data_IF_205136032410
#
_entry.id   IF_205136032410
#
_cell.length_a   1.000
_cell.length_b   1.000
_cell.length_c   1.000
_cell.angle_alpha   90.00
_cell.angle_beta   90.00
_cell.angle_gamma   90.00
#
_symmetry.space_group_name_H-M   'P 1'
#
loop_
_entity.id
_entity.type
_entity.pdbx_description
1 polymer ?
#
# COMPACT_ATOMS: atom_id res chain seq x y z
N UNK A 1 -19.25 -15.70 10.96
CA UNK A 1 -18.09 -15.68 11.38
C UNK A 1 -17.14 -15.13 11.85
N UNK A 2 -16.54 -15.03 12.79
CA UNK A 2 -15.10 -13.86 13.22
C UNK A 2 -14.69 -13.54 11.96
N UNK A 3 -13.85 -14.51 11.62
CA UNK A 3 -12.56 -14.13 10.35
C UNK A 3 -13.15 -13.32 9.11
N UNK A 4 -14.81 -13.38 8.86
CA UNK A 4 -15.62 -12.56 7.69
C UNK A 4 -15.40 -11.23 8.42
N UNK A 5 -15.59 -10.80 9.58
CA UNK A 5 -16.11 -9.43 10.50
C UNK A 5 -14.29 -8.58 10.47
N UNK A 6 -13.52 -10.03 11.06
CA UNK A 6 -12.23 -9.46 10.97
C UNK A 6 -11.88 -9.07 9.68
N UNK A 7 -11.89 -9.43 8.11
CA UNK A 7 -11.66 -9.39 6.84
C UNK A 7 -12.08 -8.00 6.27
N UNK A 8 -11.58 -6.80 6.06
CA UNK A 8 -11.79 -5.08 5.29
C UNK A 8 -12.50 -5.82 4.32
N UNK A 9 -12.31 -6.93 3.43
CA UNK A 9 -12.96 -6.53 2.11
C UNK A 9 -14.36 -7.65 2.30
N UNK A 10 -14.41 -8.24 3.76
CA UNK A 10 -15.61 -9.01 3.45
C UNK A 10 -16.03 -10.12 2.52
N UNK A 11 -14.65 -11.17 2.99
CA UNK A 11 -14.24 -12.40 2.31
C UNK A 11 -15.16 -13.53 2.61
N UNK A 12 -15.77 -14.14 1.77
CA UNK A 12 -17.41 -15.14 2.73
C UNK A 12 -16.31 -16.65 2.84
N UNK A 13 -15.18 -16.27 3.98
CA UNK A 13 -13.74 -17.16 4.06
C UNK A 13 -14.74 -18.79 4.65
N UNK A 14 -15.57 -19.12 4.81
CA UNK A 14 -16.26 -20.74 5.15
C UNK A 14 -16.37 -20.94 4.20
N UNK A 15 -17.29 -20.17 3.21
CA UNK A 15 -17.66 -20.59 1.97
C UNK A 15 -16.68 -20.84 1.18
N UNK A 16 -15.99 -20.52 0.42
CA UNK A 16 -14.58 -20.70 -0.04
C UNK A 16 -13.50 -21.55 0.37
N UNK A 17 -13.88 -22.07 1.56
CA UNK A 17 -12.88 -22.82 2.22
C UNK A 17 -13.56 -24.52 2.65
N UNK A 18 -15.16 -24.26 2.08
CA UNK A 18 -15.73 -25.23 1.94
C UNK A 18 -15.67 -26.18 0.80
N UNK A 19 -15.66 -25.33 -0.58
CA UNK A 19 -15.20 -25.23 -2.02
C UNK A 19 -13.90 -25.94 -1.77
N UNK A 20 -12.75 -25.75 -1.22
CA UNK A 20 -11.32 -25.96 -1.46
C UNK A 20 -11.34 -27.50 -1.07
N UNK A 21 -11.89 -28.19 0.20
CA UNK A 21 -12.46 -29.36 0.83
C UNK A 21 -13.07 -29.97 0.03
N UNK A 22 -14.19 -29.94 -1.45
CA UNK A 22 -14.99 -30.14 -1.99
C UNK A 22 -13.50 -30.44 -3.29
N UNK A 23 -13.15 -29.84 -3.02
CA UNK A 23 -11.82 -30.08 -4.39
C UNK A 23 -12.69 -29.39 -5.95
N UNK A 24 -13.26 -28.67 -5.49
CA UNK A 24 -13.96 -27.87 -6.03
C UNK A 24 -13.48 -25.87 -6.42
N UNK A 25 -11.95 -25.65 -7.01
CA UNK A 25 -11.56 -24.39 -6.70
C UNK A 25 -12.01 -23.76 -7.70
N UNK A 26 -12.13 -24.25 -8.67
CA UNK A 26 -13.05 -23.00 -9.52
C UNK A 26 -13.86 -22.36 -9.01
N UNK A 27 -14.72 -23.04 -8.08
CA UNK A 27 -15.87 -22.15 -7.16
C UNK A 27 -15.41 -21.86 -6.43
N UNK A 28 -14.30 -22.24 -5.49
CA UNK A 28 -13.59 -21.26 -4.52
C UNK A 28 -13.05 -19.94 -4.52
N UNK A 29 -12.45 -20.12 -6.23
CA UNK A 29 -12.26 -18.53 -6.21
C UNK A 29 -13.11 -17.57 -6.57
N UNK A 30 -14.19 -18.34 -7.45
CA UNK A 30 -15.49 -17.45 -7.71
C UNK A 30 -16.08 -16.77 -6.85
N UNK A 31 -16.28 -17.49 -5.54
CA UNK A 31 -16.93 -17.25 -4.19
C UNK A 31 -16.01 -16.05 -3.89
N UNK A 32 -14.87 -15.88 -3.60
CA UNK A 32 -13.75 -14.96 -3.30
C UNK A 32 -14.24 -13.88 -4.11
N UNK A 33 -14.15 -13.87 -5.15
CA UNK A 33 -14.08 -12.45 -6.54
C UNK A 33 -16.35 -12.02 -6.36
N UNK A 34 -16.76 -12.56 -5.30
CA UNK A 34 -18.16 -11.62 -5.53
C UNK A 34 -17.69 -10.44 -4.48
N UNK A 35 -16.59 -10.85 -3.31
CA UNK A 35 -16.33 -9.69 -2.42
C UNK A 35 -14.75 -9.22 -2.15
N UNK A 36 -14.17 -9.72 -3.61
CA UNK A 36 -12.78 -9.46 -3.15
C UNK A 36 -12.10 -8.79 -4.89
N UNK A 37 -12.14 -8.05 -4.92
CA UNK A 37 -11.60 -7.66 -6.98
C UNK A 37 -10.20 -7.80 -7.25
N UNK A 38 -9.37 -8.40 -5.98
CA UNK A 38 -7.74 -8.21 -5.80
C UNK A 38 -7.52 -9.30 -5.40
N UNK A 39 -8.33 -10.57 -5.54
CA UNK A 39 -7.76 -11.81 -4.29
C UNK A 39 -6.00 -12.20 -4.33
N UNK A 40 -5.49 -12.14 -5.65
CA UNK A 40 -4.18 -12.42 -5.55
C UNK A 40 -3.22 -12.06 -4.99
N UNK A 41 -3.57 -10.70 -5.27
CA UNK A 41 -2.60 -9.97 -4.09
C UNK A 41 -2.88 -10.02 -2.08
N UNK A 42 -4.42 -10.00 -1.97
CA UNK A 42 -4.39 -9.90 -0.66
C UNK A 42 -4.05 -11.24 0.29
N UNK A 43 -3.77 -12.65 -0.28
CA UNK A 43 -3.19 -13.75 0.25
C UNK A 43 -1.99 -13.59 0.83
N UNK A 44 -1.02 -12.71 -0.34
CA UNK A 44 -0.01 -12.87 -0.21
C UNK A 44 0.77 -11.30 0.97
N UNK A 45 -0.15 -10.55 0.98
CA UNK A 45 0.45 -8.92 1.53
C UNK A 45 -0.62 -8.54 2.76
N UNK A 46 -1.42 -9.50 3.07
CA UNK A 46 -2.33 -9.00 4.38
C UNK A 46 -1.45 -9.39 4.91
N UNK A 47 -1.47 -8.56 6.53
CA UNK A 47 -1.61 -9.22 7.75
C UNK A 47 -2.50 -10.03 8.53
N UNK A 48 -2.11 -11.16 8.32
CA UNK A 48 -3.66 -11.98 8.54
C UNK A 48 -3.79 -12.03 9.81
N UNK A 49 -2.78 -12.16 10.57
CA UNK A 49 -2.41 -12.10 11.85
C UNK A 49 -2.62 -10.91 12.93
N UNK A 50 -3.04 -9.74 12.18
CA UNK A 50 -3.81 -8.61 12.83
C UNK A 50 -5.17 -8.71 12.33
N UNK A 51 -5.73 -9.40 11.31
CA UNK A 51 -7.12 -9.35 10.43
C UNK A 51 -7.64 -10.60 10.89
N UNK A 52 -8.19 -11.72 9.68
CA UNK A 52 -8.71 -12.57 9.64
C UNK A 52 -8.46 -14.07 10.20
N UNK A 53 -7.10 -13.98 10.72
CA UNK A 53 -6.68 -14.93 11.33
C UNK A 53 -6.19 -15.10 12.72
N UNK A 54 -6.44 -13.66 13.23
CA UNK A 54 -6.13 -13.03 14.59
C UNK A 54 -7.89 -13.03 14.93
N UNK A 55 -9.04 -13.52 14.24
CA UNK A 55 -10.22 -13.45 14.56
C UNK A 55 -10.50 -14.93 14.68
N UNK A 56 -9.58 -15.78 13.96
CA UNK A 56 -9.99 -17.14 13.97
C UNK A 56 -10.27 -17.91 15.12
N UNK A 57 -11.10 -18.85 15.21
CA UNK A 57 -11.87 -19.48 16.75
C UNK A 57 -10.49 -20.36 16.75
N UNK A 58 -9.74 -20.79 15.72
CA UNK A 58 -8.72 -21.41 16.22
C UNK A 58 -7.41 -20.72 17.00
N UNK A 59 -7.42 -19.82 16.79
CA UNK A 59 -6.35 -18.99 16.84
C UNK A 59 -6.08 -18.78 18.41
N UNK A 60 -7.20 -18.70 19.16
CA UNK A 60 -7.21 -19.01 20.93
C UNK A 60 -6.05 -20.50 21.07
N UNK A 61 -5.97 -21.49 20.65
CA UNK A 61 -5.13 -22.71 20.11
C UNK A 61 -3.40 -22.51 19.75
N UNK A 62 -3.46 -21.18 19.24
CA UNK A 62 -2.40 -21.28 18.74
C UNK A 62 -2.15 -21.48 17.16
N UNK A 63 -3.68 -22.11 16.68
CA UNK A 63 -3.22 -22.68 15.26
C UNK A 63 -4.56 -22.14 14.62
N UNK A 64 -4.55 -21.06 14.21
CA UNK A 64 -5.32 -20.06 13.53
C UNK A 64 -5.58 -20.56 11.62
N UNK A 65 -6.54 -20.96 11.08
CA UNK A 65 -6.29 -21.05 9.81
C UNK A 65 -5.56 -20.35 8.89
N UNK A 66 -4.66 -21.02 7.99
CA UNK A 66 -4.22 -20.63 7.28
C UNK A 66 -4.52 -19.77 5.99
N UNK A 67 -5.86 -18.92 6.37
CA UNK A 67 -6.55 -18.38 4.98
C UNK A 67 -6.08 -17.73 4.20
N UNK A 68 -4.85 -16.72 4.37
CA UNK A 68 -4.32 -15.90 3.42
C UNK A 68 -3.40 -16.90 2.12
N UNK A 69 -2.51 -18.32 3.06
CA UNK A 69 -2.17 -19.06 1.87
C UNK A 69 -3.00 -19.89 1.05
N UNK A 70 -4.60 -20.17 1.68
CA UNK A 70 -5.66 -20.79 1.24
C UNK A 70 -6.29 -20.04 -0.43
N UNK A 71 -5.91 -18.28 0.01
CA UNK A 71 -6.90 -17.63 -1.03
C UNK A 71 -5.91 -17.25 -2.04
N UNK A 72 -4.49 -17.61 -1.58
CA UNK A 72 -3.08 -17.41 -2.55
C UNK A 72 -3.54 -18.79 -2.91
N UNK A 73 -3.02 -19.76 -2.57
CA UNK A 73 -3.44 -21.01 -2.98
C UNK A 73 -4.67 -21.25 -4.40
N UNK A 74 -5.80 -20.76 -4.21
CA UNK A 74 -6.99 -20.96 -4.95
C UNK A 74 -6.82 -19.97 -5.95
N UNK A 75 -6.40 -18.63 -6.06
CA UNK A 75 -5.91 -17.57 -6.78
C UNK A 75 -4.66 -17.67 -8.20
N UNK A 76 -3.96 -18.55 -7.69
CA UNK A 76 -2.78 -18.52 -8.31
C UNK A 76 -3.24 -20.50 -9.02
N UNK A 77 -4.27 -21.53 -8.60
CA UNK A 77 -4.47 -21.92 -9.10
C UNK A 77 -6.10 -21.71 -10.77
N UNK A 78 -6.43 -20.94 -9.90
CA UNK A 78 -7.75 -20.10 -11.05
C UNK A 78 -6.74 -19.39 -12.27
N UNK A 79 -5.79 -18.98 -11.63
CA UNK A 79 -4.90 -18.18 -12.84
C UNK A 79 -4.41 -19.23 -13.98
N UNK A 80 -4.21 -20.10 -13.61
CA UNK A 80 -3.03 -21.25 -14.17
C UNK A 80 -3.78 -22.26 -15.02
N UNK A 81 -5.31 -22.36 -14.73
CA UNK A 81 -6.45 -22.39 -15.43
C UNK A 81 -7.67 -21.65 -15.95
N UNK A 82 -7.66 -20.55 -16.33
CA UNK A 82 -8.34 -19.40 -16.65
C UNK A 82 -9.20 -19.52 -16.47
N UNK A 83 -9.18 -19.96 -15.34
CA UNK A 83 -10.78 -19.75 -13.96
C UNK A 83 -11.38 -17.94 -14.50
N UNK A 84 -12.42 -18.09 -15.12
CA UNK A 84 -13.50 -16.58 -15.42
C UNK A 84 -14.25 -16.81 -14.52
N UNK A 85 -14.64 -15.34 -14.09
CA UNK A 85 -15.72 -14.79 -13.73
C UNK A 85 -16.52 -14.62 -15.01
N UNK A 86 -18.04 -15.43 -14.84
CA UNK A 86 -18.99 -14.69 -15.88
C UNK A 86 -19.58 -13.56 -15.47
N UNK A 87 -18.93 -12.50 -16.05
CA UNK A 87 -19.82 -11.21 -15.96
C UNK A 87 -20.96 -10.80 -16.24
N UNK A 88 -21.58 -10.08 -15.92
CA UNK A 88 -22.63 -9.69 -15.35
C UNK A 88 -22.95 -9.02 -17.39
N UNK A 89 -24.31 -9.19 -17.44
CA UNK A 89 -24.39 -8.03 -19.07
C UNK A 89 -24.49 -6.85 -18.36
N UNK A 90 -23.79 -6.08 -19.06
CA UNK A 90 -23.56 -4.61 -18.62
C UNK A 90 -24.31 -3.95 -18.78
N UNK A 91 -26.03 -3.53 -18.00
CA UNK A 91 -26.72 -2.49 -18.01
C UNK A 91 -26.15 -1.14 -18.12
N UNK A 92 -25.82 -0.38 -18.78
CA UNK A 92 -25.19 0.52 -19.03
C UNK A 92 -26.05 2.25 -18.73
N UNK A 93 -25.54 2.34 -17.15
CA UNK A 93 -26.06 3.62 -16.74
C UNK A 93 -25.44 5.09 -17.06
N UNK A 94 -25.26 5.39 -18.17
CA UNK A 94 -25.15 6.46 -18.96
C UNK A 94 -24.28 7.59 -17.97
N UNK A 95 -23.62 6.93 -17.00
CA UNK A 95 -22.96 8.05 -15.53
C UNK A 95 -21.51 7.54 -15.72
N UNK A 96 -20.83 8.59 -15.76
CA UNK A 96 -19.32 8.91 -15.61
C UNK A 96 -18.49 8.66 -14.14
N UNK A 97 -17.67 7.74 -13.81
CA UNK A 97 -16.65 8.03 -12.58
C UNK A 97 -15.57 8.35 -12.83
N UNK A 98 -14.96 9.22 -12.27
CA UNK A 98 -13.29 9.56 -12.00
C UNK A 98 -12.96 8.91 -10.92
N UNK A 99 -11.67 8.26 -11.02
CA UNK A 99 -10.85 7.45 -9.61
C UNK A 99 -9.37 8.26 -10.33
N UNK A 100 -9.17 8.78 -9.28
CA UNK A 100 -8.20 9.41 -9.16
C UNK A 100 -6.78 8.50 -8.39
N UNK A 101 -5.96 7.95 -9.03
CA UNK A 101 -4.97 6.67 -8.46
C UNK A 101 -5.19 5.26 -8.50
N UNK A 102 -4.43 4.57 -9.01
CA UNK A 102 -4.40 3.43 -9.57
C UNK A 102 -4.05 2.31 -8.35
N UNK A 103 -4.21 2.71 -7.24
CA UNK A 103 -3.48 1.72 -5.85
C UNK A 103 -4.79 1.05 -5.76
N UNK A 104 -4.87 -0.25 -4.85
CA UNK A 104 -5.70 -1.29 -4.21
C UNK A 104 -7.03 -1.08 -4.40
N UNK A 105 -7.04 0.68 -3.68
CA UNK A 105 -8.15 1.50 -3.54
C UNK A 105 -9.05 1.59 -4.35
N UNK A 106 -8.33 2.05 -5.28
CA UNK A 106 -9.24 2.72 -6.55
C UNK A 106 -9.66 1.49 -7.79
N UNK A 107 -8.36 0.70 -7.74
CA UNK A 107 -8.99 -0.54 -8.59
C UNK A 107 -10.09 -1.10 -7.98
N UNK A 108 -9.64 -1.54 -6.82
CA UNK A 108 -11.27 -2.14 -6.49
C UNK A 108 -12.50 -1.27 -6.53
N UNK A 109 -12.31 -0.10 -6.34
CA UNK A 109 -13.67 0.81 -6.24
C UNK A 109 -13.83 0.98 -7.69
N UNK A 110 -13.08 0.80 -8.49
CA UNK A 110 -13.73 0.85 -10.28
C UNK A 110 -13.66 -0.38 -10.74
N UNK A 111 -13.63 -1.53 -10.34
CA UNK A 111 -13.90 -2.70 -10.92
C UNK A 111 -14.89 -2.78 -10.38
N UNK A 112 -15.62 -2.75 -8.92
CA UNK A 112 -16.91 -2.54 -8.21
C UNK A 112 -18.08 -1.70 -9.23
N UNK A 113 -17.60 -0.54 -9.00
CA UNK A 113 -18.42 0.47 -10.06
C UNK A 113 -18.54 -0.09 -11.50
N UNK A 114 -17.75 -0.79 -12.42
CA UNK A 114 -17.83 -0.91 -13.82
C UNK A 114 -18.68 -2.11 -13.90
N UNK A 115 -18.76 -3.27 -12.52
CA UNK A 115 -19.53 -4.57 -12.78
C UNK A 115 -21.20 -3.57 -12.48
N UNK A 116 -21.36 -2.66 -11.55
CA UNK A 116 -22.43 -1.99 -11.00
C UNK A 116 -23.00 -1.32 -12.48
N UNK A 117 -22.50 -1.16 -13.83
CA UNK A 117 -22.56 -0.53 -15.38
C UNK A 117 -22.57 0.77 -15.31
N UNK A 118 -21.46 1.47 -14.50
CA UNK A 118 -21.11 2.73 -14.41
C UNK A 118 -19.78 2.92 -15.41
N UNK A 119 -19.24 3.85 -16.30
CA UNK A 119 -18.25 4.16 -17.30
C UNK A 119 -17.13 4.96 -16.14
N UNK A 120 -15.85 4.02 -16.15
CA UNK A 120 -14.78 4.70 -15.28
C UNK A 120 -13.66 4.90 -15.67
N UNK A 121 -13.31 5.78 -14.99
CA UNK A 121 -12.03 6.30 -15.97
C UNK A 121 -10.91 6.53 -14.87
N UNK A 122 -9.66 5.63 -14.43
CA UNK A 122 -8.34 5.94 -13.36
C UNK A 122 -7.64 6.97 -14.03
N UNK A 123 -7.13 7.99 -13.49
CA UNK A 123 -5.85 8.72 -13.94
C UNK A 123 -4.66 8.29 -12.53
N UNK A 124 -4.22 7.85 -13.35
CA UNK A 124 -2.79 7.19 -12.48
C UNK A 124 -1.46 8.12 -12.92
N UNK A 125 -0.78 8.54 -12.12
CA UNK A 125 0.40 9.85 -12.22
C UNK A 125 1.45 9.23 -12.72
N UNK A 126 1.96 7.76 -12.42
CA UNK A 126 3.18 7.00 -12.91
C UNK A 126 2.61 6.30 -13.91
N UNK A 127 3.62 5.91 -14.96
CA UNK A 127 3.74 5.15 -16.48
C UNK A 127 2.97 3.53 -16.21
N UNK A 128 2.89 3.12 -14.76
CA UNK A 128 2.69 2.14 -14.42
C UNK A 128 1.39 2.09 -13.25
N UNK A 129 0.62 0.98 -13.60
CA UNK A 129 -0.76 0.73 -12.54
C UNK A 129 -0.08 0.18 -11.26
N UNK A 130 -1.25 -0.12 -10.12
CA UNK A 130 -1.01 -0.85 -9.40
C UNK A 130 -0.61 -0.09 -7.77
N UNK A 131 0.10 1.03 -8.01
CA UNK A 131 0.61 1.76 -6.80
C UNK A 131 1.90 1.13 -5.96
N UNK A 132 1.25 1.27 -4.43
CA UNK A 132 2.59 0.64 -3.79
C UNK A 132 2.91 -1.16 -3.91
N UNK A 133 1.58 -1.54 -4.73
CA UNK A 133 1.92 -2.91 -5.06
C UNK A 133 2.65 -3.37 -6.31
N UNK A 134 2.74 -2.23 -6.98
CA UNK A 134 3.92 -2.24 -8.37
C UNK A 134 5.31 -1.28 -7.58
N UNK A 135 5.35 -0.56 -7.31
CA UNK A 135 6.58 0.54 -7.37
C UNK A 135 7.20 0.61 -5.61
N UNK A 136 6.30 -0.19 -4.64
CA UNK A 136 6.53 -0.46 -3.21
C UNK A 136 7.07 -1.82 -2.91
N UNK A 137 6.13 -2.94 -3.30
CA UNK A 137 6.43 -4.08 -2.52
C UNK A 137 7.56 -4.83 -3.34
N UNK A 138 8.15 -5.28 -3.09
CA UNK A 138 8.97 -5.90 -4.02
C UNK A 138 8.70 -7.48 -4.79
N UNK A 139 9.25 -7.54 -5.78
CA UNK A 139 8.60 -8.58 -6.64
C UNK A 139 9.11 -10.28 -5.67
N UNK A 140 9.90 -10.49 -5.00
CA UNK A 140 10.44 -11.42 -3.73
C UNK A 140 9.26 -11.41 -2.49
N UNK A 141 8.26 -10.42 -2.31
CA UNK A 141 7.07 -11.19 -2.17
C UNK A 141 5.96 -10.97 -2.92
N UNK A 142 5.88 -10.02 -3.83
CA UNK A 142 4.49 -9.54 -4.47
C UNK A 142 4.93 -9.75 -6.04
N UNK A 143 4.47 -10.46 -6.98
CA UNK A 143 5.47 -10.60 -8.63
C UNK A 143 4.82 -9.82 -9.11
N UNK A 144 4.94 -9.11 -9.87
CA UNK A 144 4.32 -7.62 -10.64
C UNK A 144 4.07 -8.44 -11.79
N UNK A 145 3.94 -9.44 -12.51
CA UNK A 145 2.73 -10.22 -13.88
C UNK A 145 1.46 -10.54 -12.76
N UNK A 146 1.40 -10.61 -11.68
CA UNK A 146 0.00 -10.91 -10.82
C UNK A 146 -0.59 -9.61 -10.33
N UNK A 147 0.17 -8.39 -10.27
CA UNK A 147 -0.37 -6.96 -10.09
C UNK A 147 -1.42 -6.83 -11.79
N UNK A 148 0.00 -6.83 -12.91
CA UNK A 148 -0.51 -6.54 -13.94
C UNK A 148 -1.73 -7.50 -14.74
N UNK A 149 -2.15 -9.03 -14.32
CA UNK A 149 -2.85 -9.54 -14.66
C UNK A 149 -4.09 -8.97 -13.87
N UNK A 150 -4.28 -9.17 -12.84
CA UNK A 150 -5.46 -8.60 -11.88
C UNK A 150 -5.99 -6.90 -12.64
N UNK A 151 -4.88 -5.98 -13.39
CA UNK A 151 -5.20 -5.16 -13.82
C UNK A 151 -5.85 -5.23 -14.92
N UNK A 152 -5.27 -5.93 -16.23
CA UNK A 152 -5.52 -6.55 -17.09
C UNK A 152 -7.26 -7.19 -16.98
N UNK A 153 -7.87 -7.87 -15.98
CA UNK A 153 -8.65 -7.78 -15.63
C UNK A 153 -10.11 -6.96 -15.32
N UNK A 154 -9.10 -5.97 -14.68
CA UNK A 154 -10.20 -4.34 -14.78
C UNK A 154 -10.29 -3.72 -15.47
N UNK A 155 -9.05 -3.55 -16.43
CA UNK A 155 -9.65 -3.21 -17.88
C UNK A 155 -10.75 -3.94 -18.82
N UNK A 156 -10.46 -5.23 -19.03
CA UNK A 156 -11.67 -5.94 -19.18
C UNK A 156 -12.82 -5.88 -19.11
N UNK A 157 -13.24 -4.86 -17.85
CA UNK A 157 -14.69 -4.91 -17.49
C UNK A 157 -15.22 -3.34 -17.98
N UNK A 158 -14.30 -3.23 -19.05
CA UNK A 158 -14.33 -1.38 -19.66
C UNK A 158 -13.82 -0.29 -18.87
N UNK A 159 -13.11 -0.34 -18.02
CA UNK A 159 -12.60 0.48 -16.97
C UNK A 159 -11.44 1.12 -18.18
N UNK A 160 -11.60 2.41 -17.94
CA UNK A 160 -10.08 3.23 -18.99
C UNK A 160 -9.71 3.57 -17.66
N UNK A 161 -7.92 3.54 -18.16
CA UNK A 161 -6.94 3.67 -17.47
C UNK A 161 -6.10 4.48 -18.49
N UNK A 162 -5.68 5.89 -17.30
CA UNK A 162 -5.39 7.15 -18.15
C UNK A 162 -3.79 6.86 -17.29
N UNK A 163 -2.56 6.95 -17.91
CA UNK A 163 -1.55 6.88 -16.98
C UNK A 163 -0.35 7.82 -17.34
N UNK A 164 0.50 8.50 -16.93
CA UNK A 164 0.84 9.59 -16.80
C UNK A 164 0.26 11.27 -16.44
N UNK A 165 -0.82 11.31 -15.76
CA UNK A 165 -1.69 12.12 -15.72
C UNK A 165 -1.13 12.65 -13.88
N UNK A 166 -0.96 13.50 -13.76
CA UNK A 166 -0.99 14.27 -12.31
C UNK A 166 -2.12 15.17 -12.19
N UNK A 167 -3.10 14.08 -11.35
CA UNK A 167 -4.17 15.02 -11.16
C UNK A 167 -3.56 16.35 -10.04
N UNK A 168 -4.05 17.76 -10.09
CA UNK A 168 -4.01 18.93 -9.51
C UNK A 168 -2.24 19.08 -9.92
N UNK A 169 -2.09 18.72 -11.63
CA UNK A 169 -0.92 18.97 -12.18
C UNK A 169 -1.32 19.30 -14.04
N UNK A 170 -1.62 18.28 -14.30
CA UNK A 170 -2.35 18.09 -15.51
C UNK A 170 -3.33 18.73 -15.69
N UNK A 171 -4.75 18.48 -14.91
CA UNK A 171 -5.41 18.58 -14.65
C UNK A 171 -6.44 18.58 -13.01
N UNK A 172 -6.74 19.39 -13.10
CA UNK A 172 -7.13 20.06 -11.17
C UNK A 172 -8.73 18.88 -11.42
N UNK A 173 -8.80 18.79 -10.02
CA UNK A 173 -10.08 17.90 -9.31
C UNK A 173 -10.95 18.68 -10.16
N UNK A 174 -11.08 19.85 -9.21
CA UNK A 174 -12.38 20.83 -10.04
C UNK A 174 -13.10 20.66 -11.24
N UNK A 175 -11.73 20.99 -12.15
CA UNK A 175 -12.14 20.58 -13.46
C UNK A 175 -12.53 19.57 -14.25
N UNK A 176 -11.93 17.80 -13.71
CA UNK A 176 -12.53 16.79 -13.75
C UNK A 176 -13.97 16.70 -13.38
N UNK A 177 -14.27 17.41 -12.32
CA UNK A 177 -15.53 17.16 -11.78
C UNK A 177 -16.44 18.06 -12.86
N UNK A 178 -16.32 18.51 -13.31
CA UNK A 178 -17.24 19.41 -14.63
C UNK A 178 -17.40 18.12 -15.28
N UNK A 179 -16.95 16.93 -15.38
CA UNK A 179 -16.95 16.05 -16.85
C UNK A 179 -17.54 14.92 -15.99
N UNK A 180 -17.35 14.36 -15.01
CA UNK A 180 -17.40 12.95 -14.51
C UNK A 180 -18.60 13.64 -13.25
N UNK A 181 -20.06 12.77 -12.86
CA UNK A 181 -20.70 12.23 -12.19
C UNK A 181 -20.85 12.36 -10.69
N UNK A 182 -19.50 11.79 -10.42
CA UNK A 182 -18.61 11.51 -9.21
C UNK A 182 -17.28 11.02 -9.24
N UNK A 183 -16.50 11.84 -8.06
CA UNK A 183 -14.66 11.31 -8.75
C UNK A 183 -14.29 10.32 -7.13
N UNK A 184 -13.98 9.54 -7.10
CA UNK A 184 -13.05 8.77 -6.10
C UNK A 184 -11.72 9.61 -6.06
N UNK A 185 -10.92 9.56 -4.81
CA UNK A 185 -9.50 9.93 -4.28
C UNK A 185 -9.52 9.17 -3.81
N UNK A 186 -8.20 8.34 -4.73
CA UNK A 186 -7.49 7.24 -4.11
C UNK A 186 -6.16 7.03 -4.52
N UNK A 187 -5.27 8.35 -3.93
CA UNK A 187 -3.91 9.00 -4.58
C UNK A 187 -2.86 8.51 -3.27
N UNK A 188 -3.61 7.91 -2.20
CA UNK A 188 -2.47 7.10 -1.44
C UNK A 188 -1.77 8.47 -0.86
N UNK A 189 -0.90 7.76 0.14
CA UNK A 189 -0.26 8.64 1.27
C UNK A 189 1.48 8.86 0.53
N UNK A 190 1.89 8.91 -0.33
CA UNK A 190 3.25 8.24 -0.99
C UNK A 190 4.09 9.70 -0.51
N UNK A 191 4.12 11.08 -0.42
CA UNK A 191 5.48 11.34 -0.18
C UNK A 191 6.10 11.07 1.56
N UNK A 192 7.33 11.16 1.45
CA UNK A 192 8.38 10.47 1.90
C UNK A 192 8.40 11.18 2.90
N UNK A 193 8.98 10.71 4.57
CA UNK A 193 9.17 11.54 5.30
C UNK A 193 10.76 11.13 5.90
N UNK A 194 11.59 12.47 6.64
CA UNK A 194 12.65 12.66 6.97
C UNK A 194 12.72 12.79 8.39
N UNK A 195 13.68 12.46 8.98
CA UNK A 195 13.87 12.91 10.70
C UNK A 195 14.25 14.27 10.66
N UNK A 196 14.83 14.82 10.09
CA UNK A 196 15.19 16.10 9.90
C UNK A 196 16.59 16.21 10.91
N UNK A 197 17.43 15.54 10.69
CA UNK A 197 18.92 15.26 11.35
C UNK A 197 19.72 15.86 10.33
N UNK A 198 20.78 16.21 10.76
CA UNK A 198 22.30 16.83 10.65
C UNK A 198 22.89 15.80 9.19
N UNK A 199 23.02 15.98 8.03
CA UNK A 199 23.62 15.18 6.94
C UNK A 199 22.87 13.93 6.19
N UNK A 200 21.20 14.60 6.22
CA UNK A 200 19.98 13.73 5.48
C UNK A 200 20.28 14.19 3.69
N UNK A 201 20.87 15.42 3.53
CA UNK A 201 20.81 15.96 2.34
C UNK A 201 22.60 15.34 1.63
N UNK A 202 23.08 14.13 2.10
CA UNK A 202 24.35 13.68 2.19
C UNK A 202 23.95 12.78 0.80
N UNK A 203 25.06 12.49 -0.04
CA UNK A 203 25.01 11.36 -0.73
C UNK A 203 24.41 9.99 -0.93
N UNK A 204 23.90 9.07 -1.06
CA UNK A 204 23.61 8.16 -0.74
C UNK A 204 22.82 7.72 0.50
N UNK A 205 22.10 8.99 0.93
CA UNK A 205 20.67 9.43 2.06
C UNK A 205 19.47 8.64 0.81
N UNK A 206 18.89 8.04 1.13
CA UNK A 206 17.48 7.18 0.39
C UNK A 206 16.40 7.67 1.10
N UNK A 207 15.36 8.48 0.50
CA UNK A 207 13.96 7.56 0.99
C UNK A 207 13.44 6.08 0.86
N UNK A 208 12.92 5.21 1.49
CA UNK A 208 12.67 3.90 1.14
C UNK A 208 11.66 4.44 -0.17
N UNK A 209 11.19 5.36 -0.29
CA UNK A 209 10.24 5.24 -1.46
C UNK A 209 11.29 5.78 -3.27
N UNK A 210 12.24 6.68 -2.66
CA UNK A 210 13.29 6.28 -4.12
C UNK A 210 13.63 5.07 -4.12
N UNK A 211 14.15 4.55 -3.00
CA UNK A 211 14.91 3.23 -3.16
C UNK A 211 14.43 2.41 -3.64
N UNK A 212 12.90 1.69 -3.37
CA UNK A 212 11.96 0.59 -3.92
C UNK A 212 11.55 1.23 -5.05
N UNK A 213 11.52 2.70 -5.25
CA UNK A 213 10.74 2.90 -6.42
C UNK A 213 11.82 2.80 -7.97
N UNK A 214 13.24 2.99 -7.44
CA UNK A 214 14.21 2.66 -8.59
C UNK A 214 14.63 1.36 -8.62
N UNK A 215 14.19 0.13 -7.62
CA UNK A 215 14.33 -0.99 -8.06
C UNK A 215 13.27 -1.70 -8.40
N UNK A 216 11.74 -1.56 -8.09
CA UNK A 216 10.81 -2.07 -8.22
C UNK A 216 10.20 -1.58 -9.74
N UNK A 217 9.90 -0.75 -9.76
CA UNK A 217 9.64 0.26 -10.85
C UNK A 217 10.64 0.49 -12.15
N UNK A 218 11.50 1.11 -11.85
CA UNK A 218 12.41 1.05 -12.56
C UNK A 218 13.27 -0.01 -12.88
N UNK A 219 12.98 -0.97 -12.34
CA UNK A 219 13.98 -2.24 -12.37
C UNK A 219 15.64 -1.86 -12.40
N UNK A 220 16.31 -1.34 -11.41
CA UNK A 220 17.91 -0.46 -11.18
C UNK A 220 18.42 -1.64 -10.98
N UNK A 221 18.13 -2.77 -10.22
CA UNK A 221 18.47 -4.08 -10.23
C UNK A 221 19.02 -5.11 -11.16
N UNK A 222 18.95 -4.05 -12.75
CA UNK A 222 19.32 -4.85 -13.64
C UNK A 222 20.24 -4.29 -14.99
N UNK A 223 20.78 -3.00 -14.36
CA UNK A 223 20.88 -2.53 -15.20
C UNK A 223 22.93 -2.96 -15.00
N UNK A 224 23.03 -2.43 -16.13
CA UNK A 224 22.55 -1.70 -17.20
C UNK A 224 21.44 -2.11 -18.30
N UNK A 225 20.62 -3.36 -18.42
CA UNK A 225 19.77 -3.48 -19.08
C UNK A 225 18.22 -2.86 -19.45
N UNK A 226 18.37 -1.89 -17.99
CA UNK A 226 17.63 -0.64 -17.39
C UNK A 226 18.57 -0.03 -17.13
N UNK A 227 17.97 1.58 -17.37
CA UNK A 227 19.02 2.87 -17.68
C UNK A 227 18.52 3.42 -16.24
N UNK A 228 17.88 3.01 -15.27
CA UNK A 228 18.17 3.58 -13.78
C UNK A 228 19.21 2.99 -12.97
N UNK A 229 20.01 4.53 -12.90
CA UNK A 229 20.85 3.32 -11.35
C UNK A 229 20.22 3.38 -10.57
N UNK A 230 20.87 2.57 -9.39
CA UNK A 230 21.19 2.62 -8.05
C UNK A 230 22.66 1.95 -7.75
N UNK A 231 23.03 2.46 -6.29
CA UNK A 231 24.27 2.27 -6.04
C UNK A 231 24.24 1.46 -4.96
N UNK A 232 24.67 0.60 -5.08
CA UNK A 232 25.22 -0.94 -4.34
C UNK A 232 25.96 -0.19 -3.20
N UNK A 233 26.00 0.16 -2.02
CA UNK A 233 27.19 0.12 -0.78
C UNK A 233 26.90 -1.19 -0.31
N UNK A 234 28.27 -1.43 0.85
CA UNK A 234 28.59 -2.45 0.74
C UNK A 234 28.18 -2.41 2.57
N UNK A 235 28.11 -1.53 3.17
CA UNK A 235 26.94 -1.11 4.39
C UNK A 235 26.02 -0.66 4.60
N UNK A 236 25.24 -0.92 4.80
CA UNK A 236 23.58 -0.45 4.72
C UNK A 236 23.09 -0.10 5.47
N UNK A 237 22.27 1.32 6.15
CA UNK A 237 21.40 1.14 7.27
C UNK A 237 20.10 1.74 6.58
N UNK A 238 19.14 0.55 7.18
CA UNK A 238 17.62 1.04 6.78
C UNK A 238 17.26 1.85 8.48
N UNK A 239 16.67 2.77 8.25
CA UNK A 239 15.66 3.47 9.36
C UNK A 239 14.16 3.07 9.22
N UNK A 240 14.25 2.28 10.41
CA UNK A 240 12.63 1.99 10.32
C UNK A 240 12.47 0.64 10.96
N UNK A 241 11.22 0.22 10.96
CA UNK A 241 10.94 -1.29 11.70
C UNK A 241 9.66 -1.68 10.99
N UNK A 242 9.06 -0.93 10.47
CA UNK A 242 8.30 -1.46 9.35
C UNK A 242 8.21 -2.22 7.93
N UNK A 243 7.03 -2.54 7.66
CA UNK A 243 7.18 -3.66 6.12
C UNK A 243 7.97 -2.92 5.21
N UNK A 244 8.07 -1.66 5.07
CA UNK A 244 8.96 -0.85 4.20
C UNK A 244 10.38 -0.39 4.46
N UNK A 245 11.00 -0.72 5.91
CA UNK A 245 11.81 -1.14 6.16
C UNK A 245 12.97 -2.53 5.51
N UNK A 246 11.80 -3.39 5.92
CA UNK A 246 12.15 -4.76 5.77
C UNK A 246 12.43 -5.03 4.48
N UNK A 247 11.21 -4.75 3.80
CA UNK A 247 11.22 -4.53 2.02
C UNK A 247 12.76 -3.88 1.81
N UNK A 248 12.74 -2.68 1.96
CA UNK A 248 14.40 -2.03 1.69
C UNK A 248 15.69 -2.95 1.96
N UNK A 249 15.84 -3.30 2.98
CA UNK A 249 16.79 -3.85 3.80
C UNK A 249 17.17 -5.30 3.07
N UNK A 250 15.61 -6.27 2.45
CA UNK A 250 16.00 -7.07 1.70
C UNK A 250 16.13 -7.20 0.72
N UNK A 251 15.70 -5.94 0.00
CA UNK A 251 16.01 -5.05 -1.36
C UNK A 251 17.74 -4.75 -1.38
N UNK A 252 18.48 -4.01 -0.64
CA UNK A 252 19.30 -3.51 -0.69
C UNK A 252 20.77 -5.12 -0.31
N UNK A 253 20.11 -6.01 0.02
CA UNK A 253 21.13 -7.07 0.43
C UNK A 253 20.73 -7.57 -1.03
N UNK A 254 19.77 -8.06 -1.67
CA UNK A 254 19.64 -8.94 -2.62
C UNK A 254 20.79 -8.01 -4.03
N UNK A 255 20.84 -6.68 -4.17
CA UNK A 255 21.61 -5.65 -4.26
C UNK A 255 22.92 -5.90 -4.29
N UNK A 256 23.36 -6.68 -3.39
CA UNK A 256 25.19 -7.31 -3.13
C UNK A 256 25.45 -6.63 -1.90
N UNK A 257 24.49 -5.78 -1.07
CA UNK A 257 25.62 -4.61 -0.28
C UNK A 257 25.71 -6.31 0.75
N UNK A 258 26.82 -6.29 1.30
CA UNK A 258 27.85 -7.00 2.19
C UNK A 258 27.07 -7.37 3.54
N UNK A 259 26.36 -6.21 4.10
CA UNK A 259 26.26 -6.16 5.43
C UNK A 259 24.98 -4.99 5.28
N UNK A 260 23.91 -5.33 5.88
CA UNK A 260 22.49 -4.67 5.92
C UNK A 260 21.91 -4.49 7.50
N UNK A 261 21.71 -3.33 8.04
CA UNK A 261 21.32 -3.18 8.98
C UNK A 261 19.73 -2.53 9.32
N UNK A 262 18.81 -2.81 9.75
CA UNK A 262 18.07 -2.38 10.79
C UNK A 262 18.11 -1.71 11.78
N UNK A 263 18.02 -0.17 11.87
CA UNK A 263 18.14 0.42 12.89
C UNK A 263 16.81 1.13 13.49
N UNK A 264 16.48 0.10 14.68
CA UNK A 264 14.94 0.75 15.03
C UNK A 264 14.62 1.07 16.48
N UNK A 265 14.05 2.26 16.58
CA UNK A 265 13.96 2.66 17.87
C UNK A 265 13.66 2.40 19.30
N UNK A 266 12.58 0.93 19.19
CA UNK A 266 12.02 0.40 19.77
C UNK A 266 12.95 -1.27 19.55
N UNK A 267 11.80 -1.78 20.31
CA UNK A 267 12.37 -3.60 20.32
C UNK A 267 11.99 -3.88 19.40
N UNK A 268 11.71 -5.61 19.23
CA UNK A 268 11.27 -6.15 18.13
C UNK A 268 9.85 -6.48 18.50
N UNK A 269 8.98 -6.60 19.54
CA UNK A 269 7.90 -6.73 19.92
C UNK A 269 7.24 -5.00 19.67
N UNK A 270 7.69 -4.10 19.51
CA UNK A 270 7.08 -2.56 19.15
C UNK A 270 7.06 -2.57 17.80
N UNK A 271 7.68 -3.89 16.98
CA UNK A 271 8.06 -3.42 14.77
C UNK A 271 7.14 -3.65 14.78
N UNK A 272 6.54 -2.40 13.66
CA UNK A 272 4.71 -2.50 12.97
C UNK A 272 5.31 -3.92 11.54
N UNK A 273 6.07 -4.31 11.18
CA UNK A 273 5.89 -4.89 10.26
C UNK A 273 5.24 -6.57 10.57
N UNK A 274 4.99 -7.37 9.33
CA UNK A 274 4.61 -8.29 9.25
C UNK A 274 5.53 -9.57 10.00
N UNK A 275 5.25 -10.50 10.90
CA UNK A 275 6.34 -11.12 11.78
C UNK A 275 6.89 -12.01 10.46
N UNK A 276 6.63 -12.76 9.62
CA UNK A 276 6.82 -13.08 8.78
C UNK A 276 7.86 -12.28 7.70
N UNK A 277 8.01 -11.68 7.82
CA UNK A 277 8.81 -10.06 6.88
C UNK A 277 10.04 -10.48 7.93
N UNK A 278 9.96 -9.84 9.07
CA UNK A 278 11.25 -9.96 9.82
C UNK A 278 11.85 -11.40 9.99
N UNK A 279 10.96 -12.25 10.20
CA UNK A 279 11.90 -13.82 10.34
C UNK A 279 12.76 -13.95 9.05
N UNK A 280 11.96 -13.72 7.86
CA UNK A 280 12.71 -14.09 6.69
C UNK A 280 14.00 -12.71 6.81
N UNK A 281 13.70 -11.77 6.85
CA UNK A 281 14.80 -10.54 6.90
C UNK A 281 16.23 -11.44 7.56
N UNK A 282 15.60 -12.37 9.12
CA UNK A 282 16.72 -12.11 10.13
C UNK A 282 16.97 -13.89 9.15
N UNK A 283 16.36 -14.86 8.73
CA UNK A 283 17.07 -16.10 7.80
C UNK A 283 17.92 -15.19 6.43
N UNK A 284 17.75 -14.12 6.16
CA UNK A 284 18.52 -13.85 4.94
C UNK A 284 19.72 -13.30 5.59
N UNK A 285 20.28 -13.07 6.35
CA UNK A 285 21.43 -12.43 7.54
C UNK A 285 21.05 -10.85 7.14
N UNK A 286 19.90 -10.26 7.56
CA UNK A 286 20.20 -9.00 7.85
C UNK A 286 19.96 -9.08 9.63
N UNK A 287 21.21 -7.68 10.32
CA UNK A 287 21.22 -7.38 11.06
C UNK A 287 20.34 -6.10 12.04
N UNK A 288 19.60 -6.76 13.40
CA UNK A 288 18.73 -5.54 13.87
C UNK A 288 19.20 -4.78 14.83
N UNK A 289 19.39 -3.51 14.80
CA UNK A 289 19.68 -2.59 16.10
C UNK A 289 18.62 -2.22 16.42
N UNK A 290 17.93 -2.82 17.33
CA UNK A 290 17.37 -2.53 18.01
C UNK A 290 17.46 -1.26 19.12
N UNK A 291 16.66 -0.43 20.18
CA UNK A 291 16.41 0.43 20.32
C UNK A 291 18.04 1.64 20.29
N UNK A 292 17.82 1.50 18.56
CA UNK A 292 18.74 2.39 18.76
C UNK A 292 17.84 3.31 17.70
N UNK A 293 17.99 5.06 17.64
CA UNK A 293 18.15 6.10 17.28
C UNK A 293 18.80 6.98 16.05
N UNK A 294 18.91 7.18 15.24
CA UNK A 294 20.12 8.29 14.38
C UNK A 294 19.80 9.49 14.33
N UNK A 295 20.73 10.17 14.82
CA UNK A 295 20.93 11.18 15.63
C UNK A 295 21.59 12.51 14.31
N UNK A 296 22.24 11.68 13.91
CA UNK A 296 23.53 12.71 12.69
C UNK A 296 23.74 11.57 11.55
N UNK A 297 23.72 11.86 10.49
CA UNK A 297 24.47 11.15 9.20
C UNK A 297 25.91 12.08 8.82
N UNK A 298 26.91 10.96 9.02
CA UNK A 298 28.35 11.65 8.73
C UNK A 298 28.47 11.09 7.24
N UNK A 299 28.98 12.52 6.45
CA UNK A 299 29.63 12.56 5.36
C UNK A 299 31.58 12.78 5.13
N UNK A 300 32.14 12.52 4.31
CA UNK A 300 33.18 12.59 3.10
C UNK A 300 33.63 14.21 2.64
N UNK A 301 34.60 14.80 2.69
CA UNK A 301 34.36 16.11 2.15
C UNK A 301 33.98 16.17 0.81
N UNK A 302 33.69 14.63 -0.14
CA UNK A 302 33.13 14.71 -1.36
C UNK A 302 31.55 14.86 -1.16
N UNK A 303 30.96 14.71 0.01
CA UNK A 303 29.78 14.83 0.46
C UNK A 303 29.04 13.56 0.52
N UNK A 304 30.45 12.18 0.77
CA UNK A 304 29.30 11.04 0.22
C UNK A 304 29.04 9.98 2.27
N UNK A 305 28.47 9.74 2.31
CA UNK A 305 28.09 8.94 3.71
C UNK A 305 29.30 8.16 3.70
N UNK A 306 29.57 8.56 4.77
CA UNK A 306 30.55 7.31 5.90
C UNK A 306 30.03 6.67 7.15
N UNK A 307 29.42 7.09 7.85
CA UNK A 307 28.64 6.64 8.82
C UNK A 307 27.75 7.41 9.30
N UNK A 308 27.01 6.64 10.12
CA UNK A 308 25.65 7.56 10.93
C UNK A 308 25.76 7.68 12.53
N UNK A 309 25.91 8.35 13.31
CA UNK A 309 26.00 8.23 14.31
C UNK A 309 24.26 8.06 15.06
N UNK A 310 24.88 7.61 16.09
CA UNK A 310 22.74 6.89 17.11
C UNK A 310 23.29 6.66 18.21
N UNK A 311 22.29 6.97 19.08
CA UNK A 311 21.78 7.37 20.46
C UNK A 311 21.07 5.77 21.00
N UNK A 312 21.52 5.07 21.68
CA UNK A 312 20.90 3.90 22.37
C UNK A 312 19.26 4.71 22.88
N UNK A 313 18.60 3.97 22.79
CA UNK A 313 17.46 4.14 23.53
C UNK A 313 17.12 2.83 24.88
N UNK A 314 15.80 3.29 25.45
CA UNK A 314 15.22 2.24 26.65
C UNK A 314 14.09 2.51 26.52
N UNK A 315 12.93 1.25 26.63
CA UNK A 315 11.48 1.55 26.79
C UNK A 315 11.20 2.13 27.68
N UNK A 316 10.49 2.99 27.61
CA UNK A 316 9.02 3.90 28.85
C UNK A 316 8.01 3.02 28.66
N UNK A 317 6.93 3.97 29.46
CA UNK A 317 5.65 3.65 29.11
C UNK A 317 5.15 3.35 28.26
N UNK A 318 3.59 2.90 27.59
CA UNK A 318 3.07 2.90 26.45
C UNK A 318 2.35 3.94 25.93
N UNK A 319 2.55 4.39 24.89
CA UNK A 319 2.27 5.27 23.80
C UNK A 319 0.59 5.20 23.64
N UNK A 320 -0.14 6.07 23.08
CA UNK A 320 -1.76 5.78 22.64
C UNK A 320 -1.97 4.57 21.74
N UNK A 321 -0.79 4.17 21.03
CA UNK A 321 -0.93 3.02 20.07
C UNK A 321 -0.46 1.52 20.85
N UNK A 322 -0.55 1.54 22.54
CA UNK A 322 -0.28 0.67 23.18
C UNK A 322 0.99 0.50 23.19
N UNK A 323 2.15 0.98 22.48
CA UNK A 323 3.67 0.74 22.02
C UNK A 323 4.41 1.33 23.02
N UNK A 324 5.71 0.61 23.83
CA UNK A 324 6.14 1.42 24.66
C UNK A 324 6.94 2.67 23.72
N UNK A 325 7.17 3.64 24.51
CA UNK A 325 8.02 5.05 24.41
C UNK A 325 9.20 4.60 24.13
N UNK A 326 10.25 5.03 23.15
CA UNK A 326 11.16 5.06 23.18
C UNK A 326 11.95 6.57 23.63
N UNK A 327 12.91 6.38 24.67
CA UNK A 327 13.83 7.29 25.42
C UNK A 327 14.76 6.94 25.35
N UNK A 328 15.71 8.30 25.31
CA UNK A 328 17.32 8.22 25.10
C UNK A 328 18.20 8.10 26.31
N UNK A 329 19.14 6.65 25.84
CA UNK A 329 19.82 7.14 27.02
C UNK A 329 20.89 8.08 27.21
N UNK A 330 21.24 8.94 28.04
CA UNK A 330 22.24 10.60 27.71
C UNK A 330 23.34 9.71 27.79
N UNK A 331 24.38 10.21 26.82
CA UNK A 331 25.81 9.83 26.61
C UNK A 331 25.97 8.61 25.89
N UNK A 332 25.26 7.83 25.70
CA UNK A 332 25.41 6.29 25.16
C UNK A 332 25.15 6.62 23.23
N UNK A 333 25.77 7.74 22.92
CA UNK A 333 26.30 7.83 21.50
C UNK A 333 27.72 7.03 20.87
N UNK A 334 27.36 6.38 19.59
CA UNK A 334 28.14 5.81 18.90
C UNK A 334 27.80 6.17 17.04
N UNK A 335 29.40 5.60 16.82
CA UNK A 335 29.04 5.72 15.47
C UNK A 335 29.07 4.38 14.32
N UNK A 336 28.16 4.40 13.88
CA UNK A 336 27.95 3.05 13.10
C UNK A 336 28.61 3.60 11.26
N UNK A 337 29.32 2.66 11.01
CA UNK A 337 30.25 2.37 9.85
C UNK A 337 29.44 1.94 8.77
N UNK A 338 28.70 2.95 7.95
CA UNK A 338 27.93 2.72 6.64
C UNK A 338 27.81 3.48 5.36
N UNK A 339 28.05 3.05 4.50
CA UNK A 339 28.27 3.82 3.11
C UNK A 339 26.75 4.20 2.33
N UNK A 340 25.57 3.96 3.11
CA UNK A 340 24.16 4.13 2.46
C UNK A 340 22.69 3.86 3.85
N UNK A 341 22.13 5.18 4.02
CA UNK A 341 21.31 5.46 4.73
C UNK A 341 19.75 5.27 4.06
N UNK A 342 19.10 4.22 4.17
CA UNK A 342 17.63 4.68 3.86
C UNK A 342 16.58 4.97 4.66
N UNK A 343 16.05 6.04 4.67
CA UNK A 343 15.14 6.25 5.25
C UNK A 343 13.64 5.80 5.34
N UNK A 344 13.51 4.89 6.19
CA UNK A 344 11.98 4.18 5.93
C UNK A 344 11.07 4.51 7.32
N UNK A 345 10.64 5.61 7.61
CA UNK A 345 10.06 5.95 8.67
C UNK A 345 8.62 6.25 8.40
N UNK A 346 8.23 5.92 7.71
CA UNK A 346 6.85 6.07 7.08
C UNK A 346 6.82 7.42 6.16
N UNK A 347 5.39 7.82 5.76
CA UNK A 347 5.08 8.57 4.40
C UNK A 347 3.98 9.31 4.68
N UNK A 348 3.45 10.21 4.24
CA UNK A 348 2.40 11.50 4.93
C UNK A 348 1.37 11.63 3.28
N UNK A 349 0.39 12.16 3.65
CA UNK A 349 -0.06 12.67 1.79
C UNK A 349 0.41 14.06 1.42
N UNK A 350 0.24 13.83 -0.15
CA UNK A 350 1.08 14.65 -0.68
C UNK A 350 -0.49 15.71 -1.26
N UNK A 351 0.04 17.11 -0.90
CA UNK A 351 -1.17 18.08 -1.07
C UNK A 351 -1.64 18.60 -2.52
N UNK A 352 -0.75 17.85 -3.57
CA UNK A 352 -1.02 18.13 -4.79
C UNK A 352 -3.17 18.18 -5.74
N UNK A 353 -3.33 16.89 -4.89
CA UNK A 353 -4.51 16.75 -5.49
C UNK A 353 -5.36 17.71 -4.85
N UNK A 354 -5.32 17.21 -3.51
CA UNK A 354 -5.93 18.44 -2.63
C UNK A 354 -6.22 20.12 -2.99
N UNK A 355 -4.93 20.55 -3.19
CA UNK A 355 -4.96 21.94 -3.62
C UNK A 355 -5.73 22.32 -4.83
N UNK A 356 -5.93 21.29 -5.63
CA UNK A 356 -6.98 21.34 -6.58
C UNK A 356 -8.15 20.73 -6.36
N UNK A 357 -9.02 20.71 -5.23
CA UNK A 357 -10.23 19.76 -4.73
C UNK A 357 -11.48 20.84 -3.68
N UNK A 358 -11.47 21.79 -4.84
CA UNK A 358 -12.50 23.06 -3.50
C UNK A 358 -13.22 22.54 -2.81
N UNK A 359 -13.51 22.86 -1.56
CA UNK A 359 -14.92 22.46 -0.77
C UNK A 359 -14.02 20.92 -0.09
N UNK A 360 -13.54 20.39 0.03
CA UNK A 360 -13.24 18.92 0.18
C UNK A 360 -11.86 19.33 1.64
N UNK A 361 -12.22 18.78 2.63
CA UNK A 361 -11.62 19.07 3.86
C UNK A 361 -10.65 17.98 3.98
N UNK A 362 -9.27 18.52 4.68
CA UNK A 362 -8.39 17.78 5.04
C UNK A 362 -8.29 17.99 6.56
N UNK A 363 -7.74 16.92 7.37
CA UNK A 363 -6.77 17.62 8.89
C UNK A 363 -5.55 17.90 8.54
N UNK A 364 -5.08 18.00 9.87
CA UNK A 364 -3.80 19.13 10.28
C UNK A 364 -2.47 18.22 9.59
N UNK A 365 -3.15 16.89 9.18
CA UNK A 365 -1.57 16.08 8.18
C UNK A 365 -1.65 15.94 7.06
N UNK A 366 -2.80 16.49 6.38
CA UNK A 366 -3.35 17.15 5.02
C UNK A 366 -4.19 15.58 4.82
N UNK A 367 -4.30 14.82 5.11
CA UNK A 367 -5.72 12.91 5.19
C UNK A 367 -6.81 13.94 4.81
N UNK A 368 -7.35 13.46 3.67
CA UNK A 368 -8.83 13.36 3.83
C UNK A 368 -10.40 13.34 5.14
N UNK A 369 -10.38 14.34 4.92
CA UNK A 369 -11.88 14.23 6.41
C UNK A 369 -12.81 13.38 5.54
N UNK A 370 -13.61 11.72 5.66
CA UNK A 370 -14.45 11.47 5.19
C UNK A 370 -15.45 10.65 5.87
N UNK A 371 -16.51 10.62 5.60
CA UNK A 371 -17.41 9.54 6.72
C UNK A 371 -17.13 8.41 6.21
N UNK A 372 -17.36 7.62 7.75
CA UNK A 372 -16.61 5.99 7.72
C UNK A 372 -17.14 5.04 6.95
N UNK A 373 -18.65 5.33 6.74
CA UNK A 373 -19.28 4.27 6.21
C UNK A 373 -19.70 4.30 4.85
N UNK A 374 -20.15 5.62 4.30
CA UNK A 374 -19.99 5.94 2.89
C UNK A 374 -18.71 6.77 2.09
N UNK A 375 -17.60 6.77 3.06
CA UNK A 375 -16.44 7.09 2.40
C UNK A 375 -16.63 8.87 1.26
N UNK A 376 -17.82 9.48 2.04
CA UNK A 376 -18.01 10.53 0.94
C UNK A 376 -17.25 11.63 1.91
N UNK A 377 -16.69 12.43 1.35
CA UNK A 377 -16.35 13.91 1.59
C UNK A 377 -17.04 15.00 1.87
N UNK A 378 -16.93 16.05 2.34
CA UNK A 378 -17.20 17.13 2.50
C UNK A 378 -17.79 17.80 1.56
N UNK A 379 -16.98 17.58 0.26
CA UNK A 379 -18.28 18.03 -1.08
C UNK A 379 -18.82 16.70 -1.73
N UNK A 380 -19.81 17.38 -1.69
CA UNK A 380 -20.96 16.34 -2.49
C UNK A 380 -20.42 15.74 -3.67
N UNK A 381 -20.84 14.58 -4.14
CA UNK A 381 -20.29 14.10 -5.25
C UNK A 381 -19.02 13.50 -5.33
N UNK A 382 -17.92 13.90 -4.43
CA UNK A 382 -16.80 13.50 -4.24
C UNK A 382 -16.40 12.60 -2.97
N UNK A 383 -15.56 11.81 -3.46
CA UNK A 383 -15.67 10.47 -2.14
C UNK A 383 -14.57 10.25 -1.85
N UNK A 384 -13.18 9.91 -0.74
CA UNK A 384 -12.15 9.06 -0.97
C UNK A 384 -11.95 7.82 0.00
N UNK A 385 -10.53 7.43 -0.36
CA UNK A 385 -10.64 6.14 0.30
C UNK A 385 -8.58 5.15 0.65
N UNK A 386 -8.79 4.16 1.27
CA UNK A 386 -7.46 3.78 0.95
C UNK A 386 -6.46 5.23 2.02
N UNK A 387 -5.41 4.91 1.81
CA UNK A 387 -4.23 5.57 2.55
C UNK A 387 -4.17 7.02 3.03
N UNK A 388 -4.72 7.88 1.70
CA UNK A 388 -5.03 9.09 1.41
C UNK A 388 -6.27 9.60 2.58
N UNK A 389 -6.97 8.49 3.36
CA UNK A 389 -8.05 8.73 4.61
C UNK A 389 -7.49 8.50 5.97
N UNK A 390 -6.20 7.43 5.80
CA UNK A 390 -6.10 6.72 7.18
C UNK A 390 -4.75 6.99 7.59
N UNK A 391 -3.51 7.06 6.63
CA UNK A 391 -2.18 7.28 6.83
C UNK A 391 -1.92 5.75 6.44
N UNK A 392 -0.79 5.46 6.53
CA UNK A 392 -0.41 4.46 6.09
C UNK A 392 -1.18 2.88 6.41
N UNK A 393 -1.56 2.17 6.06
CA UNK A 393 -2.33 1.75 6.59
C UNK A 393 -1.90 -0.30 5.66
N UNK A 394 -3.13 -0.96 5.48
CA UNK A 394 -3.01 -2.22 5.18
C UNK A 394 -3.93 -2.06 3.96
N UNK A 395 -3.19 -2.98 2.67
CA UNK A 395 -3.49 -2.97 0.99
C UNK A 395 -5.18 -3.50 1.16
N UNK A 396 -5.60 -4.48 2.22
CA UNK A 396 -6.87 -4.81 2.55
C UNK A 396 -7.71 -3.63 2.88
N UNK A 397 -7.02 -2.94 3.79
CA UNK A 397 -8.21 -1.45 4.20
C UNK A 397 -8.29 -0.79 3.61
N UNK A 398 -7.15 -0.61 2.53
CA UNK A 398 -7.51 0.15 1.07
C UNK A 398 -8.68 -0.59 0.07
N UNK A 399 -8.83 -1.46 -0.47
CA UNK A 399 -9.60 -2.43 -0.69
C UNK A 399 -11.39 -2.19 -0.06
N UNK A 400 -11.39 -2.59 0.95
CA UNK A 400 -12.04 -2.35 1.85
C UNK A 400 -13.29 -0.75 1.59
N UNK A 401 -12.39 0.14 1.51
CA UNK A 401 -12.70 1.68 1.85
C UNK A 401 -13.02 1.94 0.09
N UNK A 402 -12.32 1.19 -0.52
CA UNK A 402 -13.00 0.91 -2.42
C UNK A 402 -13.78 0.80 -2.54
N UNK A 403 -14.66 -0.56 -1.52
CA UNK A 403 -15.75 -1.18 -1.97
C UNK A 403 -16.55 -0.48 -1.54
N UNK A 404 -16.11 0.22 -0.06
CA UNK A 404 -17.83 1.21 0.89
C UNK A 404 -17.96 2.27 -0.08
N UNK A 405 -16.55 2.89 -0.91
CA UNK A 405 -16.73 4.22 -1.80
C UNK A 405 -17.34 4.05 -3.26
N UNK A 406 -17.71 2.66 -3.72
CA UNK A 406 -18.27 2.68 -4.93
C UNK A 406 -19.83 1.64 -4.67
N UNK A 407 -20.18 1.48 -3.56
CA UNK A 407 -21.75 1.38 -3.18
C UNK A 407 -21.95 2.87 -2.31
N UNK A 408 -21.57 3.42 -2.08
CA UNK A 408 -22.01 4.97 -1.69
C UNK A 408 -22.01 5.52 -2.50
N UNK A 409 -21.05 5.56 -4.02
CA UNK A 409 -20.96 6.44 -5.59
C UNK A 409 -22.60 5.53 -6.39
N UNK A 410 -22.77 4.56 -6.04
CA UNK A 410 -24.07 3.86 -7.00
C UNK A 410 -25.38 4.37 -6.45
N UNK A 411 -25.37 4.74 -4.79
CA UNK A 411 -26.44 5.05 -3.73
C UNK A 411 -26.54 7.01 -4.13
N UNK A 412 -25.66 7.73 -4.63
CA UNK A 412 -25.40 8.93 -4.76
C UNK A 412 -26.16 8.83 -6.09
N UNK A 413 -25.65 8.29 -7.47
CA UNK A 413 -25.83 8.68 -8.29
C UNK A 413 -27.11 7.79 -9.01
N UNK A 414 -27.67 6.71 -8.11
CA UNK A 414 -28.74 6.40 -8.34
C UNK A 414 -30.01 6.98 -7.96
N UNK A 415 -29.72 8.11 -6.43
CA UNK A 415 -30.67 8.93 -5.96
C UNK A 415 -30.67 9.85 -6.67
N UNK A 416 -30.33 10.64 -8.01
CA UNK A 416 -30.07 11.63 -8.70
C UNK A 416 -28.95 12.50 -8.95
N UNK A 417 -28.31 12.10 -7.87
CA UNK A 417 -26.75 13.26 -7.51
C UNK A 417 -26.45 13.11 -8.76
N UNK A 418 -25.21 14.27 -9.35
CA UNK A 418 -24.41 14.22 -10.19
C UNK A 418 -23.70 15.07 -9.82
N UNK A 419 -22.08 15.63 -9.97
CA UNK A 419 -21.41 16.47 -9.79
C UNK A 419 -21.31 17.26 -11.68
N UNK A 420 -21.90 16.79 -12.42
CA UNK A 420 -22.08 17.22 -13.86
C UNK A 420 -23.56 17.89 -13.68
N UNK A 421 -23.52 19.56 -14.22
CA UNK A 421 -24.35 20.12 -14.28
C UNK A 421 -24.92 19.47 -15.69
N UNK A 422 -26.66 19.20 -15.72
CA UNK A 422 -27.10 19.10 -16.72
C UNK A 422 -26.91 20.11 -17.45
N UNK A 423 -26.39 20.35 -19.23
CA UNK A 423 -26.52 21.16 -19.80
C UNK A 423 -28.00 21.93 -19.97
N UNK A 424 -28.38 22.84 -19.27
CA UNK A 424 -29.88 23.17 -19.15
C UNK A 424 -29.85 23.82 -20.66
#
# INVERSE_FOLDING_TARGET
PPCVEGCPAEIHIPQFILKIVEEDFASAYLEILKTNSLPTMCGRVCPQEEQCQRACVYNKMGKPISIGRLEQFVSDWARKHDTKEKLPERKNKGKLVAVVGSGPAGLTCAADLAKMGYDVTIFEALHKTGGVLTYGIPEFRLPKKIVEYEVDKIKNLGVKIVTDFVVGLTKGVDEIAKEFDAIFLANGAGAPQFMHIPGENLNDVYSANEFLTRSNLMKAYKFPEFDTPIKVGKKVAVIGGGNVAMDAARTALRLGAKEVHVVYRRTREEAPARAEEIAHAEEEGIMFDFLNLPVRTLGDEKGNVTGMECIKMRLGEPDQSGRRKPLPIEGSNFVMKVDIVICAIGTTANPIVARSATNVQTNKRGYFIVDEKTRATSREGIFAGGDITRGSATVISAIGDGKKAARAIDSYLSSGGSLRKSKK
#
